data_IF_343741149893
#
_entry.id   IF_343741149893
#
_cell.length_a   1.000
_cell.length_b   1.000
_cell.length_c   1.000
_cell.angle_alpha   90.00
_cell.angle_beta   90.00
_cell.angle_gamma   90.00
#
_symmetry.space_group_name_H-M   'P 1'
#
loop_
_entity.id
_entity.type
_entity.pdbx_description
1 polymer ?
#
# COMPACT_ATOMS: atom_id res chain seq x y z
N UNK A 1 -53.70 -8.39 -14.00
CA UNK A 1 -52.40 -8.51 -13.23
C UNK A 1 -52.26 -10.03 -13.00
N UNK A 2 -51.44 -10.38 -13.16
CA UNK A 2 -51.45 -12.27 -12.43
C UNK A 2 -50.43 -11.79 -11.30
N UNK A 3 -50.90 -12.67 -10.08
CA UNK A 3 -50.21 -12.73 -9.13
C UNK A 3 -48.74 -13.22 -9.31
N UNK A 4 -47.72 -12.77 -8.86
CA UNK A 4 -46.54 -13.28 -8.28
C UNK A 4 -46.62 -14.50 -6.92
N UNK A 5 -46.01 -15.75 -7.65
CA UNK A 5 -45.68 -16.49 -6.09
C UNK A 5 -44.53 -16.45 -4.92
N UNK A 6 -45.02 -16.47 -3.85
CA UNK A 6 -44.03 -16.10 -2.54
C UNK A 6 -42.51 -16.66 -2.95
N UNK A 7 -41.16 -15.97 -2.46
CA UNK A 7 -39.96 -16.36 -3.13
C UNK A 7 -39.89 -17.37 -1.68
N UNK A 8 -39.05 -18.40 -2.43
CA UNK A 8 -38.40 -19.62 -1.28
C UNK A 8 -36.93 -19.11 -0.98
N UNK A 9 -37.38 -19.50 0.10
CA UNK A 9 -36.05 -19.21 1.20
C UNK A 9 -35.65 -20.13 0.89
N UNK A 10 -33.87 -20.28 -0.24
CA UNK A 10 -32.87 -20.73 0.23
C UNK A 10 -32.24 -20.94 1.68
N UNK A 11 -32.92 -22.11 2.29
CA UNK A 11 -31.98 -23.16 3.59
C UNK A 11 -30.64 -23.50 2.93
N UNK A 12 -29.72 -22.38 3.29
CA UNK A 12 -28.15 -22.92 2.78
C UNK A 12 -28.04 -23.98 3.93
N UNK A 13 -27.93 -25.50 3.37
CA UNK A 13 -27.60 -26.71 4.20
C UNK A 13 -26.28 -26.47 4.14
N UNK A 14 -25.86 -26.58 5.04
CA UNK A 14 -23.91 -26.00 5.05
C UNK A 14 -23.47 -27.81 5.28
N UNK A 15 -22.48 -28.02 4.40
CA UNK A 15 -21.78 -29.15 4.41
C UNK A 15 -21.12 -29.70 5.35
N UNK A 16 -21.94 -30.93 6.00
CA UNK A 16 -20.75 -31.49 7.52
C UNK A 16 -19.83 -32.21 7.16
N UNK A 17 -18.63 -31.30 7.72
CA UNK A 17 -17.37 -31.70 7.76
C UNK A 17 -17.50 -32.81 8.33
N UNK A 18 -16.89 -34.63 7.81
CA UNK A 18 -16.80 -34.92 8.76
C UNK A 18 -15.06 -35.24 9.55
N UNK A 19 -15.71 -35.26 11.05
CA UNK A 19 -14.23 -35.71 11.93
C UNK A 19 -14.35 -34.75 12.94
N UNK A 20 -15.35 -33.71 13.26
CA UNK A 20 -15.24 -32.31 13.95
C UNK A 20 -16.52 -33.00 15.10
N UNK A 21 -15.75 -33.49 16.69
CA UNK A 21 -17.15 -33.48 17.86
C UNK A 21 -17.85 -32.58 18.13
N UNK A 22 -19.47 -32.68 18.00
CA UNK A 22 -19.78 -31.52 18.85
C UNK A 22 -19.78 -30.93 19.99
N UNK A 23 -20.21 -30.24 20.28
CA UNK A 23 -19.53 -29.01 21.47
C UNK A 23 -20.87 -29.59 22.24
N UNK A 24 -20.95 -29.99 23.57
CA UNK A 24 -21.53 -29.64 24.17
C UNK A 24 -21.90 -31.37 25.31
N UNK A 25 -20.43 -31.86 25.71
CA UNK A 25 -20.84 -32.85 27.49
C UNK A 25 -19.54 -32.30 28.16
N UNK A 26 -20.18 -32.04 29.31
CA UNK A 26 -18.88 -31.46 30.27
C UNK A 26 -18.28 -33.05 30.98
N UNK A 27 -17.06 -32.51 31.51
CA UNK A 27 -16.51 -33.97 31.88
C UNK A 27 -17.29 -33.91 33.23
N UNK A 28 -17.60 -35.54 33.64
CA UNK A 28 -17.35 -36.09 35.14
C UNK A 28 -16.46 -35.51 35.88
N UNK A 29 -16.93 -34.88 37.40
CA UNK A 29 -15.70 -34.45 38.09
C UNK A 29 -15.20 -36.03 39.11
N UNK A 30 -13.62 -36.15 39.10
CA UNK A 30 -13.59 -37.25 39.97
C UNK A 30 -12.75 -36.64 40.76
N UNK A 31 -12.92 -36.78 42.38
CA UNK A 31 -12.22 -36.96 43.11
C UNK A 31 -11.30 -37.27 43.14
N UNK A 32 -9.93 -36.76 43.21
CA UNK A 32 -8.67 -37.22 43.82
C UNK A 32 -8.06 -35.86 44.35
N UNK A 33 -8.28 -35.71 45.85
CA UNK A 33 -8.09 -34.44 46.35
C UNK A 33 -6.53 -34.80 47.47
N UNK A 34 -6.41 -35.73 47.36
CA UNK A 34 -4.78 -36.08 48.20
C UNK A 34 -3.46 -36.04 47.59
N UNK A 35 -3.33 -36.55 46.02
CA UNK A 35 -2.17 -36.50 45.80
C UNK A 35 -1.91 -34.76 45.11
N UNK A 36 -2.52 -33.95 45.10
CA UNK A 36 -2.28 -32.44 44.83
C UNK A 36 -1.29 -31.62 46.00
N UNK A 37 -1.51 -32.45 47.55
CA UNK A 37 -0.34 -31.28 48.18
C UNK A 37 1.32 -31.98 48.33
N UNK A 38 1.32 -33.18 47.44
CA UNK A 38 2.53 -34.09 47.45
C UNK A 38 3.63 -32.99 46.72
N UNK A 39 2.99 -32.91 45.63
CA UNK A 39 3.33 -32.55 44.29
C UNK A 39 3.52 -30.98 43.94
N UNK A 40 3.06 -30.25 44.47
CA UNK A 40 2.91 -28.74 44.66
C UNK A 40 3.96 -28.31 45.72
N UNK A 41 4.66 -29.07 46.97
CA UNK A 41 5.95 -28.83 47.69
C UNK A 41 6.84 -29.37 46.94
N UNK A 42 6.68 -30.04 46.06
CA UNK A 42 8.11 -30.62 45.20
C UNK A 42 8.43 -29.36 44.42
N UNK A 43 7.65 -28.89 43.38
CA UNK A 43 7.13 -27.87 42.43
C UNK A 43 7.78 -26.40 43.21
N UNK A 44 7.55 -26.27 44.29
CA UNK A 44 8.09 -24.67 44.87
C UNK A 44 9.46 -25.06 45.50
N UNK A 45 10.10 -26.35 45.42
CA UNK A 45 11.68 -26.62 46.09
C UNK A 45 12.13 -26.58 44.71
N UNK A 46 11.83 -26.68 43.78
CA UNK A 46 12.60 -26.59 41.97
C UNK A 46 12.48 -25.71 41.73
N UNK A 47 11.49 -24.85 41.40
CA UNK A 47 11.82 -23.22 40.75
C UNK A 47 12.85 -22.67 42.34
N UNK A 48 12.54 -22.96 43.80
CA UNK A 48 13.34 -21.87 44.17
C UNK A 48 14.95 -22.57 43.96
N UNK A 49 15.21 -23.87 43.93
CA UNK A 49 16.53 -24.28 43.67
C UNK A 49 17.34 -23.77 42.27
N UNK A 50 16.04 -23.74 40.98
CA UNK A 50 16.52 -23.50 40.26
C UNK A 50 16.99 -21.90 39.95
N UNK A 51 16.50 -21.15 40.71
CA UNK A 51 16.36 -19.99 41.18
C UNK A 51 17.28 -18.76 41.46
N UNK A 52 17.81 -19.76 42.39
CA UNK A 52 19.50 -20.10 43.12
C UNK A 52 20.38 -20.41 42.38
N UNK A 53 20.11 -21.07 42.00
CA UNK A 53 21.86 -21.43 40.98
C UNK A 53 21.34 -20.50 39.52
N UNK A 54 20.45 -20.04 39.41
CA UNK A 54 20.49 -18.69 38.07
C UNK A 54 21.06 -17.69 39.05
N UNK A 55 21.02 -17.38 40.49
CA UNK A 55 21.50 -16.18 40.62
C UNK A 55 23.22 -16.62 40.89
N UNK A 56 23.46 -17.52 41.53
CA UNK A 56 24.68 -18.06 41.41
C UNK A 56 26.03 -18.24 40.34
N UNK A 57 25.50 -17.81 39.21
CA UNK A 57 26.26 -18.49 37.92
C UNK A 57 27.16 -16.76 38.37
N UNK A 58 28.44 -16.88 38.01
CA UNK A 58 29.35 -16.24 37.88
C UNK A 58 29.02 -15.52 36.26
N UNK A 59 28.75 -14.08 36.69
CA UNK A 59 29.09 -13.36 35.42
C UNK A 59 29.99 -13.83 34.73
N UNK A 60 30.78 -14.24 34.08
CA UNK A 60 31.40 -14.40 32.96
C UNK A 60 31.72 -12.34 32.09
N UNK A 61 32.25 -11.55 32.88
CA UNK A 61 32.29 -10.26 31.67
C UNK A 61 33.41 -10.93 30.83
N UNK A 62 32.66 -10.25 29.97
CA UNK A 62 33.07 -11.16 28.63
C UNK A 62 34.16 -9.28 28.35
N UNK A 63 35.35 -9.32 28.19
CA UNK A 63 36.15 -8.02 28.22
C UNK A 63 35.14 -7.40 26.84
N UNK A 64 34.66 -6.35 27.29
CA UNK A 64 34.07 -5.61 25.99
C UNK A 64 35.16 -5.29 24.85
N UNK A 65 34.60 -6.12 23.58
CA UNK A 65 35.96 -5.88 22.71
C UNK A 65 36.02 -4.43 22.26
N UNK A 66 37.74 -4.20 22.05
CA UNK A 66 37.88 -2.67 22.09
C UNK A 66 37.28 -3.03 20.64
N UNK A 67 36.50 -1.97 20.75
CA UNK A 67 35.87 -0.64 19.63
C UNK A 67 36.38 -0.95 18.29
N UNK A 68 36.61 -1.40 17.28
CA UNK A 68 37.54 -1.38 16.00
C UNK A 68 37.62 0.21 15.83
N UNK A 69 38.72 0.45 14.95
CA UNK A 69 38.67 1.99 14.72
C UNK A 69 37.56 2.12 13.70
N UNK A 70 37.02 3.25 14.32
CA UNK A 70 35.55 3.25 12.99
C UNK A 70 36.46 3.63 11.75
N UNK A 71 36.14 3.65 10.88
CA UNK A 71 36.73 3.93 9.47
C UNK A 71 35.44 4.65 9.38
N UNK A 72 35.51 6.13 9.27
CA UNK A 72 34.76 7.06 8.23
C UNK A 72 34.37 6.75 7.24
N UNK A 73 33.17 5.56 7.22
CA UNK A 73 32.62 5.61 6.14
C UNK A 73 32.05 7.01 5.41
N UNK A 74 31.76 7.31 4.12
CA UNK A 74 31.82 9.02 4.02
C UNK A 74 30.56 9.06 3.89
N UNK A 75 29.77 9.60 4.68
CA UNK A 75 28.00 9.94 4.54
C UNK A 75 27.45 9.69 3.31
N UNK A 76 26.57 8.63 3.30
CA UNK A 76 25.67 8.66 1.76
C UNK A 76 25.53 9.79 1.10
N UNK A 77 25.82 9.61 0.08
CA UNK A 77 24.99 10.58 -0.74
C UNK A 77 23.36 10.99 -0.45
N UNK A 78 22.93 12.30 -0.28
CA UNK A 78 21.51 12.20 0.01
C UNK A 78 20.37 11.22 -0.96
N UNK A 79 19.88 10.84 -0.29
CA UNK A 79 18.88 9.89 -1.49
C UNK A 79 18.11 10.99 -2.29
N UNK A 80 18.61 10.85 -3.74
CA UNK A 80 17.63 11.39 -4.48
C UNK A 80 16.40 12.13 -4.12
N UNK A 81 15.24 10.90 -3.82
CA UNK A 81 13.87 11.14 -3.14
C UNK A 81 14.05 12.48 -2.11
N UNK A 82 14.72 12.55 -1.30
CA UNK A 82 15.06 13.46 -0.28
C UNK A 82 15.28 15.14 -0.89
N UNK A 83 15.11 15.44 -2.44
CA UNK A 83 14.65 16.21 -2.58
C UNK A 83 13.59 16.58 -3.32
N UNK A 84 12.43 15.59 -3.79
CA UNK A 84 11.42 15.84 -4.53
C UNK A 84 10.53 16.70 -3.20
N UNK A 85 9.45 17.52 -3.71
CA UNK A 85 8.45 18.16 -3.14
C UNK A 85 7.52 17.29 -2.36
N UNK A 86 7.24 17.55 -1.23
CA UNK A 86 6.57 17.19 -0.27
C UNK A 86 5.26 17.73 0.09
N UNK A 87 4.11 17.38 -0.35
CA UNK A 87 2.83 18.14 -0.14
C UNK A 87 2.25 17.45 1.21
N UNK A 88 2.23 18.52 2.16
CA UNK A 88 1.74 18.71 3.47
C UNK A 88 0.59 19.65 3.28
N UNK A 89 -0.60 19.44 4.64
CA UNK A 89 -1.52 20.49 5.01
C UNK A 89 -1.04 21.81 4.80
N UNK A 90 0.32 21.74 5.02
CA UNK A 90 0.89 23.58 5.61
C UNK A 90 1.45 24.10 4.22
N UNK A 91 1.75 22.77 3.83
CA UNK A 91 2.83 23.28 1.88
C UNK A 91 2.18 22.61 0.74
N UNK A 92 1.40 21.94 0.27
CA UNK A 92 0.62 21.50 -0.82
C UNK A 92 1.03 22.05 -2.07
N UNK A 93 2.13 22.56 -2.10
CA UNK A 93 2.71 22.85 -3.98
C UNK A 93 3.60 21.94 -3.95
N UNK A 94 3.23 21.46 -5.11
CA UNK A 94 4.17 20.41 -5.71
C UNK A 94 5.29 20.88 -7.02
N UNK A 95 4.47 21.67 -7.94
CA UNK A 95 5.23 22.32 -9.25
C UNK A 95 4.60 23.80 -9.56
N UNK A 96 5.46 24.19 -10.43
CA UNK A 96 4.92 25.30 -10.80
C UNK A 96 3.91 25.24 -12.86
N UNK A 97 2.89 25.84 -12.88
CA UNK A 97 2.85 26.12 -14.06
C UNK A 97 3.97 26.48 -14.94
N UNK A 98 4.53 27.24 -15.05
CA UNK A 98 6.04 27.12 -16.03
C UNK A 98 6.52 26.10 -16.01
N UNK A 99 7.00 25.28 -14.94
CA UNK A 99 7.75 24.13 -15.01
C UNK A 99 7.08 22.94 -15.73
N UNK A 100 5.51 22.85 -16.02
CA UNK A 100 4.60 22.03 -16.41
C UNK A 100 4.27 22.23 -17.57
N UNK A 101 4.27 23.73 -18.35
CA UNK A 101 4.24 24.02 -19.29
C UNK A 101 4.10 22.92 -20.41
N UNK A 102 5.04 22.29 -20.99
CA UNK A 102 4.92 21.17 -21.95
C UNK A 102 4.09 19.87 -22.05
N UNK A 103 3.31 20.22 -22.74
CA UNK A 103 2.49 18.87 -22.65
C UNK A 103 3.30 17.20 -22.94
N UNK A 104 2.80 16.79 -21.80
CA UNK A 104 3.39 15.09 -21.12
C UNK A 104 4.53 15.45 -20.68
N UNK A 105 4.69 16.52 -19.84
CA UNK A 105 5.86 16.85 -18.96
C UNK A 105 5.17 16.34 -17.51
N UNK A 106 6.49 15.59 -16.60
CA UNK A 106 6.06 14.66 -15.35
C UNK A 106 6.71 15.47 -14.83
N UNK A 107 5.96 15.48 -13.04
CA UNK A 107 7.13 15.54 -12.10
C UNK A 107 6.95 14.80 -10.86
N UNK A 108 7.73 14.34 -9.79
CA UNK A 108 7.79 13.38 -9.11
C UNK A 108 7.52 13.90 -7.74
N UNK A 109 6.65 13.76 -6.64
CA UNK A 109 6.56 14.36 -5.73
C UNK A 109 5.99 13.49 -4.61
N UNK A 110 6.10 13.75 -3.60
CA UNK A 110 5.35 13.00 -2.10
C UNK A 110 3.93 13.52 -1.39
N UNK A 111 3.02 12.31 -0.86
CA UNK A 111 2.11 13.45 -0.39
C UNK A 111 2.25 12.06 0.78
N UNK A 112 1.32 13.13 1.49
CA UNK A 112 0.99 12.78 2.90
C UNK A 112 -0.37 11.77 2.88
N UNK A 113 -0.77 10.39 2.98
CA UNK A 113 -1.96 9.66 3.15
C UNK A 113 -2.59 10.22 4.20
N UNK A 114 -3.46 10.63 3.81
CA UNK A 114 -4.91 10.95 4.56
C UNK A 114 -5.33 9.73 6.01
N UNK A 115 -5.28 8.46 5.91
CA UNK A 115 -5.72 7.75 6.42
C UNK A 115 -4.74 7.03 6.86
N UNK A 116 -3.18 6.91 6.37
CA UNK A 116 -2.59 6.43 7.04
C UNK A 116 -1.26 7.39 7.80
N UNK A 117 -1.43 8.28 7.37
CA UNK A 117 -0.26 9.47 8.01
C UNK A 117 1.27 9.41 7.15
N UNK A 118 1.35 8.35 6.13
CA UNK A 118 2.27 7.34 5.56
C UNK A 118 2.65 8.96 4.18
N UNK A 119 3.79 8.84 3.92
CA UNK A 119 4.38 9.21 2.68
C UNK A 119 4.16 8.42 1.78
N UNK A 120 3.54 8.92 0.44
CA UNK A 120 3.51 8.47 -0.77
C UNK A 120 4.24 8.64 -1.78
N UNK A 121 4.60 7.85 -2.65
CA UNK A 121 5.40 8.31 -4.08
C UNK A 121 4.19 8.63 -4.33
N UNK A 122 4.06 9.75 -5.25
CA UNK A 122 3.24 10.10 -6.61
C UNK A 122 3.41 10.83 -7.75
N UNK A 123 3.32 10.98 -8.79
CA UNK A 123 3.68 11.19 -10.47
C UNK A 123 2.50 12.39 -10.63
N UNK A 124 2.62 13.39 -10.82
CA UNK A 124 2.51 14.33 -11.74
C UNK A 124 2.47 14.29 -13.26
N UNK A 125 1.41 14.43 -14.16
CA UNK A 125 1.65 14.70 -15.46
C UNK A 125 0.54 15.77 -15.87
N UNK A 126 1.43 16.60 -16.81
CA UNK A 126 0.90 17.74 -17.42
C UNK A 126 -0.25 17.16 -19.16
N UNK A 127 -1.37 17.26 -18.93
CA UNK A 127 -1.78 16.65 -20.27
C UNK A 127 -2.08 17.73 -21.27
N UNK A 128 -2.44 16.75 -22.33
CA UNK A 128 -2.33 17.89 -23.67
C UNK A 128 -3.65 18.44 -23.47
N UNK A 129 -4.68 18.31 -23.48
CA UNK A 129 -6.28 18.80 -23.31
C UNK A 129 -5.88 19.74 -21.46
N UNK A 130 -6.87 20.66 -21.78
CA UNK A 130 -7.18 21.37 -20.49
C UNK A 130 -5.87 22.40 -20.42
N UNK A 131 -6.49 23.96 -20.13
CA UNK A 131 -5.51 24.73 -19.84
C UNK A 131 -4.34 24.34 -18.69
N UNK A 132 -2.93 24.94 -18.57
CA UNK A 132 -2.31 24.95 -17.60
C UNK A 132 -2.86 25.33 -16.05
N UNK A 133 -3.90 26.12 -16.61
CA UNK A 133 -4.46 26.93 -15.21
C UNK A 133 -5.11 26.43 -14.38
N UNK A 134 -5.44 24.96 -15.21
CA UNK A 134 -6.70 24.55 -14.84
C UNK A 134 -6.44 23.04 -14.22
N UNK A 135 -6.79 22.35 -13.17
CA UNK A 135 -7.03 21.42 -12.54
C UNK A 135 -7.25 20.31 -13.31
N UNK A 136 -7.81 20.28 -14.66
CA UNK A 136 -8.24 19.38 -15.35
C UNK A 136 -6.95 19.37 -16.58
N UNK A 137 -5.94 20.20 -16.38
CA UNK A 137 -4.71 20.35 -17.79
C UNK A 137 -3.86 19.11 -17.04
N UNK A 138 -4.54 18.29 -15.53
CA UNK A 138 -2.96 17.95 -14.99
C UNK A 138 -3.49 16.51 -14.69
N UNK A 139 -2.73 15.09 -14.33
CA UNK A 139 -3.15 13.82 -13.72
C UNK A 139 -2.41 13.85 -12.46
N UNK A 140 -2.65 13.53 -11.55
CA UNK A 140 -1.56 13.23 -10.36
C UNK A 140 -2.38 11.89 -9.72
N UNK A 141 -1.27 11.36 -9.40
CA UNK A 141 -1.96 9.45 -9.16
C UNK A 141 -0.34 8.94 -8.16
N UNK A 142 -1.07 8.27 -7.45
CA UNK A 142 0.29 7.56 -6.72
C UNK A 142 1.22 6.69 -7.79
N UNK A 143 2.04 6.61 -7.46
CA UNK A 143 3.30 5.37 -8.27
C UNK A 143 3.39 3.92 -7.61
N UNK A 144 2.61 4.02 -6.74
CA UNK A 144 2.53 2.29 -6.25
C UNK A 144 0.82 1.48 -6.71
N UNK A 145 1.29 0.68 -7.15
CA UNK A 145 0.42 -0.41 -8.07
C UNK A 145 -1.15 0.30 -6.68
N UNK A 146 -2.06 -0.10 -7.15
CA UNK A 146 -3.17 -0.21 -6.20
C UNK A 146 -3.46 -1.70 -5.30
N UNK A 147 -2.75 -2.84 -6.76
CA UNK A 147 -2.80 -4.18 -5.71
C UNK A 147 -1.11 -4.87 -6.17
N UNK A 148 -0.99 -4.95 -4.96
CA UNK A 148 0.65 -5.75 -4.85
C UNK A 148 1.50 -4.31 -4.44
N UNK A 149 3.15 -4.99 -4.61
CA UNK A 149 4.01 -4.38 -4.10
C UNK A 149 4.84 -3.72 -5.26
N UNK A 150 4.26 -3.69 -6.58
CA UNK A 150 4.77 -2.99 -8.00
C UNK A 150 4.56 -1.57 -7.69
N UNK A 151 5.61 -1.15 -8.69
CA UNK A 151 5.63 0.70 -8.69
C UNK A 151 5.00 0.89 -10.46
N UNK A 152 4.74 1.70 -10.82
CA UNK A 152 4.32 2.02 -11.98
C UNK A 152 4.64 2.72 -12.87
N UNK A 153 5.20 2.98 -13.60
CA UNK A 153 6.17 3.95 -14.08
C UNK A 153 5.15 4.31 -15.62
N UNK A 154 5.84 5.83 -15.75
CA UNK A 154 5.21 6.67 -16.42
C UNK A 154 6.16 6.55 -18.16
N UNK A 155 5.65 5.69 -19.16
CA UNK A 155 6.21 5.62 -20.06
C UNK A 155 6.12 6.24 -21.56
N UNK A 156 7.04 7.29 -21.78
CA UNK A 156 6.83 8.20 -22.99
C UNK A 156 7.67 7.93 -24.20
N UNK A 157 8.21 6.93 -23.90
CA UNK A 157 8.49 5.53 -25.35
C UNK A 157 7.63 4.59 -26.17
N UNK A 158 7.06 5.41 -26.88
CA UNK A 158 5.92 4.35 -27.62
C UNK A 158 6.57 3.34 -27.99
N UNK A 159 7.78 2.87 -28.51
CA UNK A 159 8.59 1.92 -28.93
C UNK A 159 8.62 0.97 -27.71
N UNK A 160 8.85 1.49 -26.43
CA UNK A 160 8.84 0.55 -25.10
C UNK A 160 7.35 0.14 -24.54
N UNK A 161 6.04 0.59 -25.03
CA UNK A 161 4.80 0.41 -25.33
C UNK A 161 4.51 -0.90 -25.91
N UNK A 162 5.05 -0.72 -27.24
CA UNK A 162 4.61 -1.66 -28.15
C UNK A 162 6.06 -3.36 -28.04
N UNK A 163 6.87 -3.00 -27.19
CA UNK A 163 8.00 -3.92 -27.01
C UNK A 163 7.97 -4.80 -25.84
N UNK A 164 7.75 -4.07 -24.82
CA UNK A 164 7.24 -4.35 -23.05
C UNK A 164 6.00 -4.74 -22.86
N UNK A 165 5.23 -3.99 -23.34
CA UNK A 165 3.79 -4.42 -22.94
C UNK A 165 2.81 -4.79 -23.44
N UNK A 166 3.59 -5.19 -25.11
CA UNK A 166 2.52 -5.70 -26.18
C UNK A 166 1.41 -5.09 -26.94
N UNK A 167 2.01 -3.35 -26.80
CA UNK A 167 0.30 -2.53 -27.00
C UNK A 167 0.72 -1.16 -28.12
N UNK A 168 0.63 -1.78 -29.67
CA UNK A 168 1.15 -1.01 -30.98
C UNK A 168 0.51 0.12 -30.91
N UNK A 169 -0.99 0.13 -30.67
CA UNK A 169 -1.95 0.92 -30.22
C UNK A 169 -1.99 2.26 -29.93
N UNK A 170 -0.69 2.14 -28.96
CA UNK A 170 -0.35 3.81 -28.00
C UNK A 170 -0.61 4.91 -29.30
N UNK A 171 -0.79 5.87 -28.74
CA UNK A 171 -0.75 7.24 -29.93
C UNK A 171 -0.29 8.46 -28.66
N UNK A 172 0.38 8.24 -27.82
CA UNK A 172 1.01 8.75 -26.75
C UNK A 172 1.27 7.98 -25.47
N UNK A 173 1.92 8.95 -24.61
CA UNK A 173 2.84 8.56 -23.26
C UNK A 173 1.68 7.76 -22.81
N UNK A 174 1.30 6.34 -21.97
CA UNK A 174 0.69 5.87 -20.85
C UNK A 174 1.68 5.29 -19.44
N UNK A 175 0.64 4.97 -18.34
CA UNK A 175 1.27 4.77 -17.40
C UNK A 175 1.20 3.28 -17.33
N UNK A 176 2.61 2.75 -16.86
CA UNK A 176 2.20 1.03 -17.08
C UNK A 176 2.28 0.37 -15.67
N UNK A 177 1.69 -0.75 -15.57
CA UNK A 177 1.89 -1.91 -14.46
C UNK A 177 3.10 -2.56 -15.09
N UNK A 178 4.42 -2.67 -14.83
CA UNK A 178 5.06 -3.27 -14.96
C UNK A 178 5.42 -5.04 -15.07
N UNK A 179 4.78 -5.38 -13.54
CA UNK A 179 4.30 -6.73 -12.99
C UNK A 179 3.77 -7.46 -13.96
N UNK A 180 2.40 -7.01 -14.30
CA UNK A 180 1.32 -7.49 -15.36
C UNK A 180 1.07 -7.37 -16.26
N UNK A 181 2.20 -6.02 -16.82
CA UNK A 181 1.29 -5.36 -18.08
C UNK A 181 0.16 -4.94 -18.28
N UNK A 182 -0.32 -4.17 -17.02
CA UNK A 182 -1.42 -3.08 -16.95
C UNK A 182 -1.31 -2.05 -17.94
N UNK A 183 -2.05 -1.60 -18.73
CA UNK A 183 -1.93 0.06 -19.18
C UNK A 183 -3.34 0.38 -18.71
N UNK A 184 -2.78 2.35 -18.15
CA UNK A 184 -3.37 3.04 -17.90
C UNK A 184 -3.25 4.22 -18.74
N UNK A 185 -4.51 4.55 -19.44
CA UNK A 185 -4.54 5.73 -20.33
C UNK A 185 -4.68 7.10 -20.04
N UNK A 186 -3.88 8.04 -19.66
CA UNK A 186 -3.90 9.39 -18.85
C UNK A 186 -5.27 10.31 -19.07
N UNK A 187 -5.95 10.06 -20.37
CA UNK A 187 -6.60 10.66 -21.22
C UNK A 187 -8.23 10.19 -21.18
N UNK A 188 -8.17 9.01 -20.71
CA UNK A 188 -9.25 8.23 -20.52
C UNK A 188 -9.74 8.22 -19.10
N UNK A 189 -11.38 8.84 -18.91
CA UNK A 189 -11.90 8.30 -17.99
C UNK A 189 -12.55 6.88 -18.18
N UNK A 190 -12.29 6.62 -16.60
CA UNK A 190 -13.54 5.55 -15.89
C UNK A 190 -14.39 5.56 -14.72
N UNK A 191 -15.11 4.71 -14.59
CA UNK A 191 -15.59 4.65 -13.18
C UNK A 191 -15.13 3.94 -12.36
N UNK A 192 -15.02 3.85 -10.55
CA UNK A 192 -14.34 3.12 -9.76
C UNK A 192 -15.05 2.47 -9.73
N UNK A 193 -14.73 0.68 -10.22
CA UNK A 193 -16.12 -0.42 -9.38
C UNK A 193 -16.01 -0.28 -8.12
N UNK A 194 -17.64 -0.40 -7.82
CA UNK A 194 -19.12 -0.57 -6.87
C UNK A 194 -18.91 1.03 -6.36
N UNK A 195 -18.64 1.91 -7.45
CA UNK A 195 -19.16 3.29 -6.98
C UNK A 195 -19.35 3.98 -8.34
N UNK A 196 -19.96 5.74 -8.51
CA UNK A 196 -20.48 6.55 -9.48
C UNK A 196 -19.39 7.44 -9.30
N UNK A 197 -18.33 7.07 -9.15
CA UNK A 197 -16.55 8.06 -9.44
C UNK A 197 -16.12 7.81 -10.23
N UNK A 198 -15.93 9.33 -11.38
CA UNK A 198 -15.54 9.32 -12.29
C UNK A 198 -13.67 9.42 -11.97
N UNK A 199 -12.79 8.68 -12.43
CA UNK A 199 -11.40 8.96 -12.84
C UNK A 199 -10.46 8.27 -13.44
N UNK A 200 -9.69 9.33 -13.68
CA UNK A 200 -9.12 9.27 -14.51
C UNK A 200 -7.85 8.00 -14.87
N UNK A 201 -7.38 7.65 -15.90
CA UNK A 201 -6.27 6.59 -15.95
C UNK A 201 -7.23 5.59 -16.29
N UNK A 202 -8.67 4.88 -17.03
CA UNK A 202 -8.85 4.07 -17.61
C UNK A 202 -7.98 3.03 -18.09
N UNK A 203 -8.04 1.42 -17.87
CA UNK A 203 -7.35 0.87 -18.39
C UNK A 203 -7.47 0.41 -19.52
N UNK A 204 -6.87 -0.03 -20.65
CA UNK A 204 -7.13 0.05 -21.74
C UNK A 204 -6.13 -1.66 -22.16
N UNK A 205 -5.77 -2.33 -21.51
CA UNK A 205 -4.84 -3.01 -21.47
C UNK A 205 -4.16 -4.25 -20.19
N UNK A 206 -4.31 -5.09 -19.63
CA UNK A 206 -4.04 -5.98 -18.62
C UNK A 206 -5.41 -6.41 -17.75
N UNK A 207 -4.79 -6.83 -16.34
CA UNK A 207 -5.77 -7.40 -15.46
C UNK A 207 -5.69 -6.90 -14.04
N UNK A 208 -5.63 -5.35 -14.13
CA UNK A 208 -5.62 -4.94 -13.02
C UNK A 208 -7.19 -4.27 -12.92
N UNK A 209 -7.72 -4.20 -11.59
CA UNK A 209 -9.12 -3.84 -11.30
C UNK A 209 -9.51 -2.59 -11.12
N UNK A 210 -9.11 -1.70 -10.97
CA UNK A 210 -8.68 -0.23 -11.00
C UNK A 210 -7.59 0.35 -11.55
N UNK A 211 -8.38 1.82 -11.65
CA UNK A 211 -7.04 2.86 -12.00
C UNK A 211 -6.38 2.76 -10.83
N UNK A 212 -5.09 3.67 -11.02
CA UNK A 212 -3.78 4.21 -10.09
C UNK A 212 -4.85 5.03 -8.77
N UNK A 213 -4.51 5.23 -8.09
CA UNK A 213 -5.09 5.97 -6.91
C UNK A 213 -5.08 7.74 -7.12
N UNK A 214 -5.40 7.79 -7.40
CA UNK A 214 -6.36 9.35 -7.81
C UNK A 214 -5.33 10.18 -6.97
N UNK A 215 -4.77 11.63 -7.11
CA UNK A 215 -4.56 12.81 -6.63
C UNK A 215 -5.49 13.96 -6.87
N UNK A 216 -6.83 14.53 -5.97
CA UNK A 216 -7.00 15.46 -6.26
C UNK A 216 -5.91 17.08 -6.25
N UNK A 217 -5.75 17.72 -7.66
CA UNK A 217 -4.78 18.70 -7.75
C UNK A 217 -5.79 20.14 -8.12
N UNK A 218 -4.92 20.83 -7.22
CA UNK A 218 -5.68 22.38 -7.58
C UNK A 218 -4.20 23.22 -8.05
N UNK A 219 -4.99 24.25 -8.97
CA UNK A 219 -3.88 25.23 -9.32
C UNK A 219 -4.18 26.67 -8.77
N UNK A 220 -3.73 27.20 -8.25
CA UNK A 220 -3.52 28.61 -7.38
C UNK A 220 -2.54 29.59 -7.96
N UNK A 221 -2.63 30.70 -8.90
CA UNK A 221 -1.88 31.39 -9.46
C UNK A 221 -1.42 30.60 -10.53
N UNK A 222 0.52 30.67 -10.00
CA UNK A 222 0.92 29.61 -11.01
C UNK A 222 1.52 28.13 -9.96
N UNK A 223 0.95 28.42 -9.04
CA UNK A 223 1.44 26.95 -7.90
C UNK A 223 0.32 25.74 -8.26
N UNK A 224 1.21 24.61 -8.47
CA UNK A 224 0.34 23.33 -8.06
C UNK A 224 0.31 22.86 -7.46
N UNK A 225 -1.21 22.02 -6.62
CA UNK A 225 -1.54 22.07 -5.38
C UNK A 225 -1.81 20.23 -5.54
N UNK A 226 -1.25 19.41 -4.36
CA UNK A 226 -1.80 18.25 -4.08
C UNK A 226 -2.33 18.37 -3.05
N UNK A 227 -3.84 18.28 -2.90
CA UNK A 227 -4.68 18.52 -1.86
C UNK A 227 -4.71 17.40 -0.89
N UNK A 228 -5.20 16.06 -1.74
CA UNK A 228 -5.81 15.15 -0.70
C UNK A 228 -5.74 13.24 -1.96
N UNK A 229 -5.60 12.41 -1.15
CA UNK A 229 -5.76 11.11 -2.32
C UNK A 229 -7.19 10.99 -2.27
N UNK A 230 -7.19 10.51 -3.48
CA UNK A 230 -8.87 10.23 -4.07
C UNK A 230 -9.54 8.58 -3.32
#
# INVERSE_FOLDING_TARGET
>A
MPDQPPSERFKAEMPQIPGVPAPGSPPAASHNSSLKLGIGLIAVLLVVFLGARWALRPQHTVPKPARPPQIEVPSPAPDPNTLLPHATDAAPGIASVEEMAKPWSSKAFFIRSNLSGESIPALLIRLPSGSASQASGYWAFSVNSPYGNCKLEYVTDLAKLRSDYGFPAAKHPMVGNPCNRTLFDPLKMTTLPGTDAFVRGGIVQGSDLRPPLGIEVRVRGRDILAIRTE
#
